data_IF_993511526936
#
_entry.id   IF_993511526936
#
_cell.length_a   1.000
_cell.length_b   1.000
_cell.length_c   1.000
_cell.angle_alpha   90.00
_cell.angle_beta   90.00
_cell.angle_gamma   90.00
#
_symmetry.space_group_name_H-M   'P 1'
#
loop_
_entity.id
_entity.type
_entity.pdbx_description
1 polymer ?
#
# COMPACT_ATOMS: atom_id res chain seq x y z
N UNK A 1 -15.62 -25.80 -10.10
CA UNK A 1 -14.88 -26.16 -8.39
C UNK A 1 -13.65 -25.60 -8.68
N UNK A 2 -13.23 -24.95 -6.80
CA UNK A 2 -11.96 -25.20 -6.62
C UNK A 2 -11.34 -26.22 -6.59
N UNK A 3 -10.03 -26.04 -7.34
CA UNK A 3 -8.97 -26.59 -7.84
C UNK A 3 -7.65 -26.08 -7.39
N UNK A 4 -6.91 -26.62 -6.28
CA UNK A 4 -5.73 -26.36 -5.75
C UNK A 4 -4.88 -27.69 -6.13
N UNK A 5 -3.48 -28.15 -5.92
CA UNK A 5 -2.84 -28.72 -6.14
C UNK A 5 -1.67 -29.00 -4.93
N UNK A 6 -1.28 -30.50 -4.81
CA UNK A 6 -0.76 -30.73 -3.78
C UNK A 6 0.32 -31.41 -3.97
N UNK A 7 1.53 -30.89 -3.62
CA UNK A 7 2.97 -31.07 -3.31
C UNK A 7 2.82 -32.20 -2.29
N UNK A 8 3.69 -33.24 -2.26
CA UNK A 8 3.96 -34.54 -1.80
C UNK A 8 4.37 -34.33 -0.39
N UNK A 9 5.18 -32.76 -0.51
CA UNK A 9 5.49 -31.91 0.59
C UNK A 9 4.89 -31.05 1.37
N UNK A 10 3.72 -31.01 0.84
CA UNK A 10 2.30 -30.20 1.60
C UNK A 10 2.21 -30.35 2.84
N UNK A 11 2.41 -29.47 4.00
CA UNK A 11 1.49 -29.69 5.04
C UNK A 11 0.44 -29.81 4.94
N UNK A 12 -0.89 -29.70 4.15
CA UNK A 12 -2.04 -30.11 3.68
C UNK A 12 -2.10 -31.02 3.65
N UNK A 13 -0.93 -32.10 2.77
CA UNK A 13 -1.15 -33.33 2.68
C UNK A 13 -1.37 -34.53 3.98
N UNK A 14 -0.43 -33.85 5.00
CA UNK A 14 -0.50 -34.76 6.03
C UNK A 14 -1.96 -34.21 7.14
N UNK A 15 -2.94 -33.69 6.07
CA UNK A 15 -3.92 -33.79 7.12
C UNK A 15 -5.12 -34.12 6.32
N UNK A 16 -5.04 -34.97 4.80
CA UNK A 16 -5.77 -35.54 4.55
C UNK A 16 -6.25 -36.75 5.25
N UNK A 17 -7.26 -36.89 4.74
CA UNK A 17 -7.90 -38.16 5.43
C UNK A 17 -8.34 -38.99 4.32
N UNK A 18 -7.63 -40.27 4.18
CA UNK A 18 -7.95 -40.80 2.63
C UNK A 18 -9.11 -42.00 3.10
N UNK A 19 -9.69 -42.19 2.73
CA UNK A 19 -10.80 -43.28 2.68
C UNK A 19 -10.53 -44.57 1.95
N UNK A 20 -10.06 -44.19 1.00
CA UNK A 20 -9.32 -45.18 -0.08
C UNK A 20 -8.06 -44.92 -1.01
N UNK A 21 -7.51 -45.86 -1.74
CA UNK A 21 -5.76 -45.19 -1.99
C UNK A 21 -4.94 -44.67 -1.20
N UNK A 22 -4.20 -43.55 -2.07
CA UNK A 22 -2.68 -43.13 -1.56
C UNK A 22 -2.99 -41.93 -2.37
N UNK A 23 -2.35 -40.95 -2.05
CA UNK A 23 -1.82 -39.76 -2.72
C UNK A 23 -0.85 -39.85 -3.27
N UNK A 24 -0.33 -39.01 -4.36
CA UNK A 24 0.29 -38.99 -5.52
C UNK A 24 1.52 -39.74 -5.54
N UNK A 25 1.81 -40.67 -5.98
CA UNK A 25 3.19 -41.42 -5.84
C UNK A 25 3.94 -40.64 -6.78
N UNK A 26 4.36 -39.56 -7.58
CA UNK A 26 5.46 -38.98 -8.40
C UNK A 26 5.63 -39.91 -9.68
N UNK A 27 5.13 -40.64 -9.87
CA UNK A 27 5.23 -40.92 -11.26
C UNK A 27 4.27 -40.86 -12.15
N UNK A 28 4.46 -39.79 -12.31
CA UNK A 28 3.49 -39.84 -13.34
C UNK A 28 3.59 -40.06 -14.73
N UNK A 29 2.96 -40.85 -14.78
CA UNK A 29 2.64 -41.87 -16.41
C UNK A 29 1.85 -41.23 -16.75
N UNK A 30 0.50 -40.82 -16.04
CA UNK A 30 -0.91 -40.17 -16.73
C UNK A 30 -1.39 -39.04 -15.30
N UNK A 31 -1.72 -38.48 -16.14
CA UNK A 31 -2.52 -37.17 -14.82
C UNK A 31 -2.91 -37.95 -14.23
N UNK A 32 -3.20 -37.37 -12.33
CA UNK A 32 -3.27 -38.14 -11.66
C UNK A 32 -4.98 -37.12 -10.88
N UNK A 33 -5.82 -37.57 -9.88
CA UNK A 33 -6.29 -36.79 -9.63
C UNK A 33 -7.24 -37.19 -7.91
N UNK A 34 -6.76 -36.75 -7.03
CA UNK A 34 -7.66 -37.39 -6.08
C UNK A 34 -9.19 -36.37 -5.73
N UNK A 35 -10.08 -37.01 -4.65
CA UNK A 35 -11.39 -36.71 -5.33
C UNK A 35 -12.25 -37.16 -3.49
N UNK A 36 -12.64 -36.10 -3.12
CA UNK A 36 -13.71 -36.37 -1.96
C UNK A 36 -14.71 -37.42 -2.54
N UNK A 37 -15.20 -38.33 -1.48
CA UNK A 37 -16.20 -38.93 -1.22
C UNK A 37 -17.90 -38.03 -1.88
N UNK A 38 -17.84 -37.00 -1.37
CA UNK A 38 -18.86 -35.71 -1.80
C UNK A 38 -19.01 -36.20 -3.45
N UNK A 39 -17.87 -35.80 -4.67
CA UNK A 39 -18.01 -35.81 -5.38
C UNK A 39 -18.21 -36.76 -6.30
N UNK A 40 -17.41 -38.01 -5.58
CA UNK A 40 -17.58 -39.77 -6.36
C UNK A 40 -18.52 -40.08 -6.53
N UNK A 41 -19.74 -39.36 -5.94
CA UNK A 41 -21.32 -39.74 -6.00
C UNK A 41 -21.44 -39.26 -7.31
N UNK A 42 -21.14 -38.13 -7.70
CA UNK A 42 -21.24 -36.94 -8.52
C UNK A 42 -20.89 -37.82 -9.85
N UNK A 43 -19.40 -38.29 -9.96
CA UNK A 43 -19.08 -38.92 -11.40
C UNK A 43 -19.54 -40.26 -11.60
N UNK A 44 -19.22 -41.47 -10.63
CA UNK A 44 -19.46 -42.65 -10.41
C UNK A 44 -21.08 -43.19 -10.35
N UNK A 45 -21.14 -44.32 -10.30
CA UNK A 45 -22.06 -45.14 -9.74
C UNK A 45 -21.33 -45.48 -8.38
N UNK A 46 -22.30 -45.20 -7.51
CA UNK A 46 -21.83 -45.47 -5.76
C UNK A 46 -22.95 -46.14 -5.56
N UNK A 47 -23.99 -46.66 -5.87
CA UNK A 47 -24.80 -47.60 -5.24
C UNK A 47 -24.35 -48.66 -4.59
N UNK A 48 -23.63 -49.52 -4.84
CA UNK A 48 -22.73 -50.52 -4.11
C UNK A 48 -22.19 -49.93 -3.16
N UNK A 49 -21.89 -48.87 -2.58
CA UNK A 49 -21.26 -48.21 -1.51
C UNK A 49 -22.09 -48.23 -0.62
N UNK A 50 -23.83 -47.73 -0.79
CA UNK A 50 -24.85 -47.34 -0.29
C UNK A 50 -25.55 -48.28 0.53
N UNK A 51 -24.97 -49.52 -0.44
CA UNK A 51 -25.71 -51.32 -0.22
C UNK A 51 -24.40 -51.77 1.05
N UNK A 52 -23.47 -51.66 1.02
CA UNK A 52 -22.45 -51.73 1.87
C UNK A 52 -21.71 -53.06 1.14
N UNK A 53 -22.12 -53.23 0.05
CA UNK A 53 -21.52 -54.38 -0.52
C UNK A 53 -20.27 -53.94 -1.51
N UNK A 54 -19.99 -52.89 -1.40
CA UNK A 54 -18.61 -52.09 -2.70
C UNK A 54 -18.16 -51.21 -1.28
N UNK A 55 -16.74 -51.12 -1.86
CA UNK A 55 -15.74 -50.32 -1.08
C UNK A 55 -15.24 -49.35 -2.06
N UNK A 56 -14.81 -48.37 -1.13
CA UNK A 56 -13.97 -47.29 -1.74
C UNK A 56 -13.09 -47.20 -2.75
N UNK A 57 -12.43 -48.20 -1.86
CA UNK A 57 -10.67 -49.36 -3.18
C UNK A 57 -11.39 -49.39 -4.43
N UNK A 58 -12.52 -50.11 -4.78
CA UNK A 58 -12.74 -50.26 -5.99
C UNK A 58 -12.64 -49.59 -7.25
N UNK A 59 -12.78 -48.06 -6.87
CA UNK A 59 -12.60 -46.82 -7.69
C UNK A 59 -11.19 -46.42 -7.53
N UNK A 60 -10.22 -46.95 -7.23
CA UNK A 60 -8.97 -46.67 -7.51
C UNK A 60 -8.02 -47.20 -8.71
N UNK A 61 -7.41 -46.32 -9.55
CA UNK A 61 -7.14 -46.24 -10.88
C UNK A 61 -8.45 -46.82 -11.52
N UNK A 62 -9.49 -46.02 -11.47
CA UNK A 62 -10.58 -45.53 -12.28
C UNK A 62 -10.35 -44.35 -12.56
N UNK A 63 -10.88 -43.98 -14.34
CA UNK A 63 -10.57 -43.24 -14.85
C UNK A 63 -11.29 -41.81 -15.04
N UNK A 64 -11.45 -40.57 -14.69
CA UNK A 64 -12.37 -39.48 -14.72
C UNK A 64 -11.67 -38.54 -15.40
N UNK A 65 -13.33 -38.15 -16.64
CA UNK A 65 -12.65 -36.99 -17.69
C UNK A 65 -13.24 -35.81 -16.96
N UNK A 66 -12.28 -34.91 -17.40
CA UNK A 66 -12.56 -33.40 -17.16
C UNK A 66 -12.65 -33.01 -18.60
N UNK A 67 -13.61 -31.70 -18.67
CA UNK A 67 -13.04 -30.70 -20.05
C UNK A 67 -12.52 -29.42 -19.19
N UNK A 68 -11.46 -29.40 -20.46
CA UNK A 68 -10.50 -28.05 -20.32
C UNK A 68 -10.79 -27.26 -21.47
N UNK A 69 -11.38 -25.68 -20.85
CA UNK A 69 -11.78 -24.74 -21.99
C UNK A 69 -10.24 -24.48 -22.15
N UNK A 70 -10.24 -24.64 -23.68
CA UNK A 70 -9.05 -23.06 -24.56
C UNK A 70 -9.40 -21.87 -24.92
N UNK A 71 -8.91 -20.92 -24.57
CA UNK A 71 -9.46 -19.52 -24.97
C UNK A 71 -8.29 -18.83 -25.91
N UNK A 72 -8.70 -17.97 -26.37
CA UNK A 72 -7.90 -17.18 -27.16
C UNK A 72 -7.12 -16.13 -26.89
N UNK A 73 -6.26 -15.39 -27.44
CA UNK A 73 -6.26 -14.09 -26.75
C UNK A 73 -6.86 -13.37 -26.46
N UNK A 74 -8.21 -13.31 -26.99
CA UNK A 74 -9.43 -12.31 -26.85
C UNK A 74 -10.45 -12.80 -26.06
N UNK A 75 -9.94 -13.68 -25.18
CA UNK A 75 -10.57 -14.66 -24.04
C UNK A 75 -11.98 -14.79 -24.78
N UNK A 76 -11.99 -15.11 -25.69
CA UNK A 76 -12.99 -16.21 -26.24
C UNK A 76 -12.77 -17.53 -26.46
N UNK A 77 -13.86 -18.39 -26.04
CA UNK A 77 -13.80 -19.84 -25.98
C UNK A 77 -13.67 -20.56 -27.40
N UNK A 78 -11.93 -21.54 -28.03
CA UNK A 78 -11.98 -21.90 -28.89
C UNK A 78 -12.41 -23.18 -29.42
N UNK A 79 -11.99 -24.07 -27.93
CA UNK A 79 -12.04 -25.36 -28.00
C UNK A 79 -12.30 -25.74 -26.40
N UNK A 80 -13.12 -27.06 -26.45
CA UNK A 80 -13.11 -28.24 -25.15
C UNK A 80 -12.34 -29.24 -25.77
N UNK A 81 -11.42 -29.71 -24.48
CA UNK A 81 -10.61 -30.57 -24.51
C UNK A 81 -10.55 -31.81 -23.40
N UNK A 82 -11.27 -32.63 -23.77
CA UNK A 82 -11.23 -33.81 -22.88
C UNK A 82 -9.79 -34.51 -22.24
N UNK A 83 -9.79 -34.24 -20.89
CA UNK A 83 -8.80 -35.29 -20.33
C UNK A 83 -8.82 -36.00 -19.37
N UNK A 84 -8.61 -37.05 -19.54
CA UNK A 84 -8.48 -38.23 -18.69
C UNK A 84 -7.84 -38.49 -17.68
N UNK A 85 -8.40 -38.18 -16.10
CA UNK A 85 -7.60 -38.54 -14.68
C UNK A 85 -7.41 -39.82 -14.41
N UNK A 86 -6.50 -40.81 -13.74
CA UNK A 86 -6.21 -41.39 -13.18
C UNK A 86 -6.93 -41.03 -11.57
N UNK A 87 -8.30 -42.11 -10.75
CA UNK A 87 -8.64 -41.91 -9.84
C UNK A 87 -6.72 -42.23 -8.76
N UNK A 88 -6.14 -41.56 -8.25
CA UNK A 88 -5.16 -42.27 -7.27
C UNK A 88 -5.74 -42.36 -5.82
N UNK A 89 -6.68 -41.32 -5.10
CA UNK A 89 -7.03 -41.76 -3.62
C UNK A 89 -8.24 -40.81 -3.49
N UNK A 90 -8.98 -41.39 -2.67
CA UNK A 90 -10.25 -40.42 -2.48
C UNK A 90 -10.49 -40.11 -0.68
N UNK A 91 -10.71 -38.77 -0.77
CA UNK A 91 -10.98 -38.20 1.10
C UNK A 91 -11.92 -38.08 1.33
N UNK A 92 -12.55 -38.12 2.53
CA UNK A 92 -13.64 -37.64 3.61
C UNK A 92 -14.04 -36.26 3.08
N UNK A 93 -13.52 -35.73 3.59
CA UNK A 93 -13.47 -34.03 2.97
C UNK A 93 -12.63 -33.06 2.70
N UNK A 94 -12.68 -32.42 2.14
CA UNK A 94 -11.59 -31.25 1.68
C UNK A 94 -11.61 -30.14 2.31
N UNK A 95 -10.85 -29.38 2.53
CA UNK A 95 -10.46 -27.95 3.20
C UNK A 95 -11.16 -27.17 2.43
N UNK A 96 -11.49 -25.91 2.83
CA UNK A 96 -12.50 -25.04 2.22
C UNK A 96 -13.87 -25.14 1.03
N UNK A 97 -14.24 -26.25 1.13
CA UNK A 97 -15.22 -26.84 -0.02
C UNK A 97 -14.65 -27.16 -0.80
N UNK A 98 -13.43 -27.36 -0.73
CA UNK A 98 -12.58 -28.00 -2.08
C UNK A 98 -13.03 -29.74 -2.52
N UNK A 99 -13.30 -29.60 -3.49
CA UNK A 99 -13.53 -31.05 -4.04
C UNK A 99 -12.42 -31.73 -4.95
N UNK A 100 -11.58 -30.87 -5.16
CA UNK A 100 -10.66 -31.92 -6.52
C UNK A 100 -9.00 -31.69 -5.89
N UNK A 101 -8.10 -32.66 -5.73
CA UNK A 101 -7.11 -31.71 -5.86
C UNK A 101 -6.26 -33.05 -6.80
N UNK A 102 -5.56 -31.60 -7.63
CA UNK A 102 -4.32 -32.25 -8.44
C UNK A 102 -2.98 -32.27 -8.09
N UNK A 103 -1.93 -33.42 -8.75
CA UNK A 103 -0.73 -32.89 -8.36
C UNK A 103 -0.01 -31.84 -9.56
N UNK A 104 0.95 -30.99 -8.73
CA UNK A 104 1.61 -30.05 -9.39
C UNK A 104 1.53 -30.34 -10.84
N UNK A 105 2.09 -31.67 -11.46
CA UNK A 105 2.68 -31.96 -12.66
C UNK A 105 1.35 -31.81 -13.47
N UNK A 106 0.23 -32.17 -13.13
CA UNK A 106 -1.43 -32.42 -13.36
C UNK A 106 -1.79 -30.55 -13.82
N UNK A 107 -1.22 -29.55 -12.71
CA UNK A 107 -1.87 -28.65 -12.79
C UNK A 107 -0.82 -27.59 -13.85
N UNK A 108 0.55 -27.89 -14.12
CA UNK A 108 1.47 -27.40 -15.15
C UNK A 108 0.75 -27.81 -16.67
N UNK A 109 0.16 -29.34 -16.77
CA UNK A 109 -0.41 -29.54 -17.85
C UNK A 109 -1.54 -28.56 -18.16
N UNK A 110 -2.54 -28.35 -17.29
CA UNK A 110 -3.54 -27.95 -17.32
C UNK A 110 -3.36 -26.32 -17.58
N UNK A 111 -2.55 -25.92 -17.28
CA UNK A 111 -1.82 -24.21 -17.44
C UNK A 111 -1.21 -24.15 -18.83
N UNK A 112 -0.67 -25.23 -18.99
CA UNK A 112 0.12 -24.96 -20.37
C UNK A 112 -0.95 -24.50 -21.38
N UNK A 113 -1.97 -25.89 -21.21
CA UNK A 113 -3.70 -26.09 -22.18
C UNK A 113 -4.09 -25.02 -22.23
N UNK A 114 -4.20 -24.21 -21.42
CA UNK A 114 -4.90 -22.72 -20.95
C UNK A 114 -4.24 -21.76 -21.61
N UNK A 115 -3.04 -21.55 -21.74
CA UNK A 115 -2.14 -20.64 -22.14
C UNK A 115 -1.69 -21.06 -23.90
N UNK A 116 -1.71 -22.42 -23.71
CA UNK A 116 -1.42 -22.19 -25.44
C UNK A 116 -2.53 -21.30 -26.62
N UNK A 117 -2.70 -20.37 -26.95
CA UNK A 117 -3.33 -19.34 -27.59
C UNK A 117 -3.07 -20.14 -28.92
N UNK A 118 -2.23 -20.46 -29.38
CA UNK A 118 -1.63 -20.58 -31.00
C UNK A 118 -1.93 -22.30 -30.92
N UNK A 119 -2.52 -22.91 -30.43
CA UNK A 119 -2.80 -24.61 -30.73
C UNK A 119 -1.48 -25.21 -30.78
N UNK A 120 -0.05 -24.84 -30.24
CA UNK A 120 0.86 -25.82 -30.81
C UNK A 120 0.99 -27.28 -30.16
N UNK A 121 0.26 -27.05 -28.87
CA UNK A 121 0.24 -28.42 -27.80
C UNK A 121 -0.59 -29.16 -28.15
N UNK A 122 -0.35 -30.40 -28.64
CA UNK A 122 -1.01 -31.88 -28.51
C UNK A 122 -1.00 -32.39 -28.07
N UNK A 123 -1.50 -33.52 -26.70
CA UNK A 123 -1.61 -33.73 -25.69
C UNK A 123 -1.38 -35.41 -26.64
N UNK A 124 -0.22 -36.14 -26.60
CA UNK A 124 -0.15 -37.55 -26.64
C UNK A 124 -0.90 -38.40 -25.81
N UNK A 125 -1.89 -39.51 -26.45
CA UNK A 125 -2.63 -40.42 -25.73
C UNK A 125 -2.35 -41.47 -24.46
N UNK A 126 -0.69 -41.09 -24.51
CA UNK A 126 -0.49 -41.38 -23.27
C UNK A 126 0.64 -40.37 -22.53
N UNK A 127 -0.11 -39.79 -21.52
CA UNK A 127 0.03 -38.43 -21.01
C UNK A 127 1.42 -38.84 -19.92
N UNK A 128 2.41 -39.29 -20.12
CA UNK A 128 3.51 -38.91 -18.84
C UNK A 128 4.48 -38.20 -19.51
N UNK A 129 4.65 -37.34 -18.10
CA UNK A 129 5.50 -35.90 -18.51
C UNK A 129 6.78 -36.57 -19.06
N UNK A 130 7.23 -37.60 -19.13
CA UNK A 130 8.60 -38.18 -19.26
C UNK A 130 8.71 -38.32 -21.14
N UNK A 131 7.12 -38.43 -21.79
CA UNK A 131 7.14 -38.05 -23.08
C UNK A 131 7.28 -36.43 -23.47
N UNK A 132 7.14 -35.64 -22.72
CA UNK A 132 6.84 -34.18 -23.08
C UNK A 132 7.75 -33.72 -23.76
N UNK A 133 7.69 -32.62 -24.35
CA UNK A 133 9.20 -31.86 -24.85
C UNK A 133 9.33 -31.06 -23.78
N UNK A 134 10.31 -30.71 -23.42
CA UNK A 134 11.44 -30.21 -22.19
C UNK A 134 10.65 -30.82 -21.04
N UNK A 135 10.47 -32.18 -20.62
CA UNK A 135 10.45 -33.03 -19.50
C UNK A 135 11.12 -32.62 -18.09
N UNK A 136 12.84 -32.96 -19.05
CA UNK A 136 13.62 -32.44 -17.50
C UNK A 136 13.56 -30.91 -17.09
N UNK A 137 12.86 -29.41 -17.56
CA UNK A 137 12.47 -28.53 -17.48
C UNK A 137 11.13 -28.47 -15.95
N UNK A 138 10.24 -29.23 -16.96
CA UNK A 138 8.98 -28.86 -16.35
C UNK A 138 9.31 -29.96 -15.21
N UNK A 139 9.99 -31.01 -15.07
CA UNK A 139 9.91 -31.72 -13.59
C UNK A 139 10.98 -30.89 -12.65
N UNK A 140 11.64 -29.71 -12.90
CA UNK A 140 12.81 -28.54 -12.09
C UNK A 140 11.49 -27.57 -12.05
N UNK A 141 10.45 -27.44 -12.77
CA UNK A 141 9.69 -26.29 -12.42
C UNK A 141 8.84 -26.79 -11.58
N UNK A 142 7.92 -27.43 -11.63
CA UNK A 142 6.88 -28.66 -10.74
C UNK A 142 7.89 -29.21 -9.40
N UNK A 143 8.99 -29.35 -8.81
CA UNK A 143 9.81 -29.97 -7.90
C UNK A 143 9.88 -28.77 -6.76
N UNK A 144 9.24 -27.60 -7.21
CA UNK A 144 8.70 -26.40 -6.19
C UNK A 144 7.34 -26.80 -5.81
N UNK A 145 7.44 -26.53 -4.38
CA UNK A 145 5.98 -26.24 -3.94
C UNK A 145 5.86 -25.05 -4.26
N UNK A 146 4.63 -24.88 -5.07
CA UNK A 146 4.39 -23.74 -5.34
C UNK A 146 3.27 -23.00 -4.66
N UNK A 147 3.40 -22.10 -4.03
CA UNK A 147 2.61 -21.00 -3.21
C UNK A 147 1.49 -20.87 -4.02
N UNK A 148 0.26 -21.21 -4.37
CA UNK A 148 -1.26 -20.39 -5.54
C UNK A 148 -1.17 -19.12 -5.49
N UNK A 149 -0.49 -18.47 -3.77
CA UNK A 149 -0.49 -17.34 -3.66
C UNK A 149 0.50 -16.79 -2.80
N UNK A 150 1.21 -15.77 -3.66
CA UNK A 150 2.70 -14.47 -3.04
C UNK A 150 1.99 -13.35 -2.41
N UNK A 151 2.04 -13.60 -1.02
CA UNK A 151 1.82 -11.75 -0.77
C UNK A 151 2.86 -11.23 -0.20
N UNK A 152 2.82 -10.05 -1.15
CA UNK A 152 3.55 -9.16 -1.27
C UNK A 152 3.02 -7.37 -0.44
N UNK A 153 3.56 -7.18 0.15
CA UNK A 153 3.94 -6.52 1.14
C UNK A 153 4.64 -5.26 0.52
N UNK A 154 3.94 -3.86 0.44
CA UNK A 154 3.94 -2.53 0.37
C UNK A 154 4.31 -2.10 1.18
N UNK A 155 5.30 -1.46 1.06
CA UNK A 155 5.58 -0.10 2.49
C UNK A 155 4.68 0.85 3.16
N UNK A 156 4.11 1.87 1.39
CA UNK A 156 3.25 2.53 2.03
C UNK A 156 1.69 2.32 0.94
N UNK A 157 0.55 2.53 1.36
CA UNK A 157 -0.54 2.60 0.61
C UNK A 157 -0.47 2.92 -0.93
N UNK A 158 0.58 4.39 -1.09
CA UNK A 158 0.73 4.71 -2.55
C UNK A 158 1.45 3.87 -2.97
N UNK A 159 2.34 3.22 -2.87
CA UNK A 159 2.78 2.35 -3.54
C UNK A 159 2.68 0.85 -4.19
N UNK A 160 1.39 0.36 -3.14
CA UNK A 160 0.30 -0.35 -3.87
C UNK A 160 0.10 -0.75 -5.60
N UNK A 161 -0.35 0.33 -5.82
CA UNK A 161 -0.88 1.01 -7.40
C UNK A 161 0.63 0.80 -8.56
N UNK A 162 1.74 1.33 -7.99
CA UNK A 162 2.71 0.74 -8.43
C UNK A 162 3.35 -0.59 -8.31
N UNK A 163 2.93 -1.28 -7.87
CA UNK A 163 3.53 -2.37 -7.25
C UNK A 163 2.31 -3.57 -8.29
N UNK A 164 1.10 -3.45 -8.00
CA UNK A 164 -0.12 -3.65 -8.54
C UNK A 164 0.59 -3.72 -10.28
N UNK A 165 0.90 -2.36 -10.93
CA UNK A 165 0.88 -2.45 -12.38
C UNK A 165 2.51 -3.65 -12.67
N UNK A 166 3.58 -2.90 -11.84
CA UNK A 166 4.33 -3.69 -11.87
C UNK A 166 4.09 -5.48 -12.04
N UNK A 167 3.71 -5.66 -11.04
CA UNK A 167 3.05 -7.31 -10.98
C UNK A 167 2.41 -7.52 -11.78
N UNK A 168 0.94 -7.14 -12.52
CA UNK A 168 0.39 -7.37 -13.54
C UNK A 168 1.14 -7.84 -15.12
N UNK A 169 2.20 -6.66 -15.31
CA UNK A 169 2.99 -6.20 -16.05
C UNK A 169 4.03 -7.57 -16.07
N UNK A 170 4.46 -8.13 -14.82
CA UNK A 170 5.11 -9.85 -14.92
C UNK A 170 4.12 -10.95 -15.20
N UNK A 171 2.83 -10.78 -15.45
CA UNK A 171 1.75 -11.64 -15.57
C UNK A 171 1.15 -12.57 -14.50
N UNK A 172 1.68 -11.60 -13.40
CA UNK A 172 0.40 -12.21 -11.93
C UNK A 172 -0.36 -11.30 -12.00
N UNK A 173 -1.93 -12.39 -11.52
CA UNK A 173 -2.98 -11.32 -10.76
C UNK A 173 -2.87 -11.06 -9.69
N UNK A 174 -2.03 -10.04 -9.65
CA UNK A 174 -2.60 -9.51 -7.80
C UNK A 174 -3.85 -9.13 -7.54
N UNK A 175 -3.79 -9.30 -6.48
CA UNK A 175 -5.76 -8.98 -5.70
C UNK A 175 -5.35 -7.91 -4.85
N UNK A 176 -6.03 -7.01 -4.16
CA UNK A 176 -5.96 -5.98 -3.29
C UNK A 176 -6.92 -5.20 -3.13
N UNK A 177 -7.40 -5.25 -1.79
CA UNK A 177 -8.01 -4.30 -1.19
C UNK A 177 -7.92 -2.56 -0.97
N UNK A 178 -6.79 -2.47 -1.96
CA UNK A 178 -6.48 -1.03 -2.09
C UNK A 178 -7.74 0.11 -2.22
N UNK A 179 -8.75 -0.91 -3.12
CA UNK A 179 -9.53 0.16 -4.02
C UNK A 179 -10.69 0.11 -2.75
N UNK A 180 -10.77 -0.16 -2.00
CA UNK A 180 -11.66 0.20 -0.69
C UNK A 180 -10.69 1.28 -0.02
N UNK A 181 -10.01 1.53 0.03
CA UNK A 181 -9.05 2.63 0.48
C UNK A 181 -8.76 3.79 -0.25
N UNK A 182 -9.30 3.63 -1.72
CA UNK A 182 -9.21 4.31 -2.22
C UNK A 182 -9.08 6.51 -2.35
N UNK A 183 -10.38 6.41 -1.67
CA UNK A 183 -10.91 7.88 -0.98
C UNK A 183 -10.38 8.34 -0.04
N UNK A 184 -9.62 7.34 0.45
CA UNK A 184 -8.42 8.35 1.72
C UNK A 184 -7.14 8.84 0.99
N UNK A 185 -6.57 8.02 -0.04
CA UNK A 185 -5.80 8.85 -0.66
C UNK A 185 -6.37 10.30 -1.88
N UNK A 186 -7.42 10.02 -2.56
CA UNK A 186 -8.16 10.84 -3.10
C UNK A 186 -8.35 11.96 -1.73
N UNK A 187 -8.84 12.16 -0.77
CA UNK A 187 -9.28 13.20 0.36
C UNK A 187 -7.32 13.60 0.71
N UNK A 188 -6.71 12.76 0.81
CA UNK A 188 -4.89 13.28 1.11
C UNK A 188 -4.59 13.96 0.17
N UNK A 189 -4.37 13.66 -1.08
CA UNK A 189 -4.23 14.30 -2.01
C UNK A 189 -5.08 15.92 -2.25
N UNK A 190 -6.52 15.47 -2.05
CA UNK A 190 -7.45 17.25 -1.95
C UNK A 190 -6.89 18.04 -0.68
N UNK A 191 -7.23 17.35 0.29
CA UNK A 191 -6.39 18.33 1.06
C UNK A 191 -5.15 18.66 1.27
N UNK A 192 -4.03 18.26 0.83
CA UNK A 192 -2.17 18.71 0.46
C UNK A 192 -2.74 19.77 -0.80
N UNK A 193 -3.35 19.66 -1.82
CA UNK A 193 -3.84 20.88 -2.94
C UNK A 193 -4.49 22.14 -2.33
N UNK A 194 -5.20 22.21 -1.19
CA UNK A 194 -5.80 22.92 -0.87
C UNK A 194 -5.23 23.59 0.33
N UNK A 195 -4.80 22.93 0.97
CA UNK A 195 -3.87 23.67 2.72
C UNK A 195 -2.26 24.00 1.72
N UNK A 196 -1.87 23.59 1.11
CA UNK A 196 -0.55 24.14 0.50
C UNK A 196 -0.74 25.70 0.38
N UNK A 197 -1.27 25.45 -1.00
CA UNK A 197 -1.69 27.51 -1.21
C UNK A 197 -2.09 28.31 0.22
N UNK A 198 -2.77 27.82 0.75
CA UNK A 198 -3.66 28.33 2.01
C UNK A 198 -2.40 28.48 2.62
N UNK A 199 -1.27 27.70 3.23
CA UNK A 199 -0.43 28.52 4.05
C UNK A 199 0.61 29.34 3.54
N UNK A 200 1.42 29.45 2.17
CA UNK A 200 1.45 30.03 1.57
C UNK A 200 1.01 31.09 1.43
N UNK A 201 -0.08 31.39 1.53
CA UNK A 201 -0.81 32.86 1.24
C UNK A 201 -0.74 33.60 2.52
N UNK A 202 -1.37 32.71 3.93
CA UNK A 202 -0.80 33.07 5.29
C UNK A 202 0.75 33.59 5.68
N UNK A 203 1.49 32.95 4.59
CA UNK A 203 3.31 32.99 5.03
C UNK A 203 3.10 34.43 4.65
N UNK A 204 2.50 35.13 3.16
CA UNK A 204 2.84 35.96 2.13
C UNK A 204 2.27 37.03 3.22
N UNK A 205 1.08 37.00 4.03
CA UNK A 205 0.30 38.21 4.19
C UNK A 205 1.06 38.41 5.58
N UNK A 206 1.56 37.31 6.83
CA UNK A 206 2.58 37.68 7.75
C UNK A 206 3.68 38.31 7.20
N UNK A 207 4.53 37.69 6.21
CA UNK A 207 5.61 38.64 5.81
C UNK A 207 5.22 40.31 5.51
N UNK A 208 4.23 40.65 4.83
CA UNK A 208 3.46 41.51 4.25
C UNK A 208 3.70 42.47 5.86
N UNK A 209 2.78 41.76 6.83
CA UNK A 209 2.33 42.30 7.75
C UNK A 209 3.99 42.84 8.34
N UNK A 210 4.88 41.94 8.74
CA UNK A 210 5.86 41.95 9.45
C UNK A 210 6.77 43.11 8.74
N UNK A 211 6.88 42.75 7.58
CA UNK A 211 7.94 43.94 6.88
C UNK A 211 7.53 45.85 7.57
N UNK A 212 6.00 46.24 6.93
CA UNK A 212 4.99 47.08 7.09
C UNK A 212 5.34 48.05 8.42
N UNK A 213 5.53 46.89 9.71
CA UNK A 213 5.74 46.91 10.70
C UNK A 213 7.28 47.67 11.41
N UNK A 214 7.82 46.84 10.70
CA UNK A 214 9.29 47.36 10.97
C UNK A 214 9.88 48.46 9.81
N UNK A 215 9.13 48.30 8.79
CA UNK A 215 9.27 49.22 8.24
C UNK A 215 8.79 50.79 9.09
N UNK A 216 7.57 51.04 9.56
CA UNK A 216 6.93 52.10 10.00
C UNK A 216 7.86 52.19 11.46
N UNK A 217 8.23 51.11 11.99
CA UNK A 217 8.98 51.55 13.13
C UNK A 217 10.37 52.22 13.11
N UNK A 218 11.48 51.96 12.14
CA UNK A 218 12.39 52.29 11.78
C UNK A 218 12.21 53.88 11.05
N UNK A 219 10.82 54.00 10.25
CA UNK A 219 10.49 55.37 10.41
C UNK A 219 10.50 57.10 11.52
N UNK A 220 9.91 56.17 12.25
CA UNK A 220 9.25 56.49 13.61
C UNK A 220 10.98 56.54 14.77
N UNK A 221 11.57 56.30 14.36
CA UNK A 221 12.95 55.98 15.12
C UNK A 221 14.19 56.79 14.00
N UNK A 222 13.87 57.44 13.07
CA UNK A 222 14.65 58.24 11.94
C UNK A 222 15.70 58.93 12.95
N UNK A 223 15.28 59.95 13.82
CA UNK A 223 15.59 61.16 14.09
C UNK A 223 16.52 60.74 15.29
N UNK A 224 16.17 59.83 16.39
CA UNK A 224 16.89 58.84 17.23
C UNK A 224 18.30 58.36 16.66
N UNK A 225 18.27 57.85 15.34
CA UNK A 225 18.90 56.87 14.50
C UNK A 225 19.85 58.09 13.71
N UNK A 226 19.43 59.16 13.53
CA UNK A 226 20.31 60.47 13.05
C UNK A 226 21.16 61.04 14.10
N UNK A 227 20.77 60.88 15.47
CA UNK A 227 21.43 61.40 16.14
C UNK A 227 21.96 60.95 17.08
N UNK A 228 22.00 59.19 16.56
CA UNK A 228 23.33 58.49 16.91
C UNK A 228 24.48 58.41 16.27
N UNK A 229 24.20 59.00 14.71
CA UNK A 229 25.12 58.89 13.76
C UNK A 229 26.07 60.21 13.74
N UNK A 230 25.37 61.31 13.98
CA UNK A 230 25.63 62.78 14.31
C UNK A 230 27.18 62.11 15.58
N UNK A 231 26.49 61.65 16.68
CA UNK A 231 27.26 60.95 17.81
C UNK A 231 28.84 60.15 17.99
N UNK A 232 28.91 59.45 16.22
CA UNK A 232 29.84 58.97 15.56
C UNK A 232 29.44 57.98 15.71
N UNK A 233 28.35 56.95 15.29
CA UNK A 233 27.92 55.45 15.26
C UNK A 233 28.19 55.21 13.65
N UNK A 234 28.89 54.34 13.31
CA UNK A 234 28.92 53.83 11.67
C UNK A 234 27.85 52.90 11.41
N UNK A 235 27.49 53.76 10.09
CA UNK A 235 26.11 52.37 9.45
C UNK A 235 25.89 51.60 9.77
N UNK A 236 26.74 50.86 9.56
CA UNK A 236 26.89 49.18 10.34
C UNK A 236 26.22 48.70 11.68
N UNK A 237 26.71 49.17 12.61
CA UNK A 237 26.30 49.31 13.79
C UNK A 237 24.87 49.70 14.12
N UNK A 238 24.12 50.77 13.33
CA UNK A 238 22.73 50.99 13.26
C UNK A 238 22.10 49.72 12.30
N UNK A 239 22.45 49.20 11.63
CA UNK A 239 22.01 48.06 10.75
C UNK A 239 22.02 46.99 11.61
N UNK A 240 23.19 46.60 11.93
CA UNK A 240 23.50 45.44 13.05
C UNK A 240 22.49 45.75 14.71
N UNK A 241 22.26 46.56 15.18
CA UNK A 241 21.47 46.89 15.95
C UNK A 241 20.44 46.58 15.66
N UNK A 242 19.70 47.15 14.89
CA UNK A 242 18.22 47.08 14.33
C UNK A 242 18.06 45.36 13.76
N UNK A 243 19.08 44.77 13.24
CA UNK A 243 18.75 43.30 12.83
C UNK A 243 18.71 42.27 14.46
N UNK A 244 19.72 42.87 15.18
CA UNK A 244 19.81 42.01 16.65
C UNK A 244 18.19 42.07 17.32
N UNK A 245 17.95 43.24 17.41
CA UNK A 245 16.78 43.57 17.98
C UNK A 245 15.19 43.12 17.28
N UNK A 246 15.17 43.02 16.00
CA UNK A 246 14.26 42.09 15.53
C UNK A 246 14.41 40.57 15.47
N UNK A 247 15.94 40.21 15.36
CA UNK A 247 15.90 38.59 15.52
C UNK A 247 15.42 38.34 17.13
N UNK A 248 15.62 38.70 17.80
CA UNK A 248 15.32 38.91 19.74
C UNK A 248 13.94 38.74 19.87
N UNK A 249 13.44 39.70 18.77
CA UNK A 249 11.66 39.76 19.14
C UNK A 249 10.93 38.79 18.31
N UNK A 250 11.71 38.14 17.00
CA UNK A 250 11.15 37.31 16.43
C UNK A 250 11.33 36.17 16.80
N UNK A 251 12.49 35.51 17.63
CA UNK A 251 12.77 34.59 18.42
C UNK A 251 11.73 34.46 19.33
N UNK A 252 11.37 35.73 20.34
CA UNK A 252 10.17 35.59 21.85
C UNK A 252 9.28 35.14 20.65
N UNK A 253 8.83 35.51 19.53
CA UNK A 253 7.39 35.35 19.19
C UNK A 253 7.57 34.17 18.29
N UNK A 254 8.65 33.19 17.92
CA UNK A 254 8.22 32.31 17.49
C UNK A 254 8.28 31.19 18.28
N UNK A 255 8.79 31.23 19.82
CA UNK A 255 8.68 30.27 20.69
C UNK A 255 6.86 30.60 21.97
N UNK A 256 6.65 31.87 21.68
CA UNK A 256 5.71 31.98 22.09
C UNK A 256 4.11 31.64 21.23
N UNK A 257 4.17 31.52 20.07
CA UNK A 257 3.43 31.30 18.68
C UNK A 257 3.50 29.93 18.68
N UNK A 258 4.65 29.28 19.02
CA UNK A 258 4.79 27.27 19.13
C UNK A 258 4.47 27.26 20.34
N UNK A 259 4.06 27.80 21.42
CA UNK A 259 3.66 27.45 22.93
C UNK A 259 1.94 27.92 22.20
N UNK A 260 1.56 28.82 22.17
CA UNK A 260 -0.03 29.08 21.84
C UNK A 260 -0.35 27.73 20.76
N UNK A 261 0.10 27.61 19.58
CA UNK A 261 -0.23 26.40 18.38
C UNK A 261 -0.20 25.25 19.36
N UNK A 262 0.72 24.75 20.02
CA UNK A 262 0.48 23.75 20.53
C UNK A 262 -0.71 23.54 21.78
N UNK A 263 -1.08 24.79 22.69
CA UNK A 263 -1.88 24.74 23.39
C UNK A 263 -3.28 24.66 22.89
N UNK A 264 -3.53 24.98 21.18
CA UNK A 264 -4.67 24.90 20.34
C UNK A 264 -4.86 23.16 20.07
N UNK A 265 -3.70 22.81 19.62
CA UNK A 265 -3.93 21.75 19.11
C UNK A 265 -4.22 20.65 20.46
N UNK A 266 -3.65 20.26 21.37
CA UNK A 266 -4.17 19.81 22.51
C UNK A 266 -5.63 20.25 22.85
N UNK A 267 -6.18 21.17 22.68
CA UNK A 267 -7.81 21.73 23.26
C UNK A 267 -8.48 20.97 22.13
N UNK A 268 -7.97 21.18 21.06
CA UNK A 268 -8.76 20.79 19.64
C UNK A 268 -8.70 18.96 19.77
N UNK A 269 -7.74 18.05 20.26
CA UNK A 269 -7.40 16.91 20.10
C UNK A 269 -8.54 16.92 21.60
N UNK A 270 -8.33 17.05 22.21
CA UNK A 270 -9.68 16.78 23.60
C UNK A 270 -11.16 17.24 23.05
N UNK A 271 -11.49 18.39 21.92
CA UNK A 271 -12.74 18.29 22.01
C UNK A 271 -13.15 17.05 21.09
N UNK A 272 -11.99 16.96 19.80
CA UNK A 272 -12.73 15.90 18.80
C UNK A 272 -13.13 14.35 19.53
N UNK A 273 -12.25 14.34 20.71
CA UNK A 273 -11.93 12.84 21.08
C UNK A 273 -13.16 13.07 22.19
N UNK A 274 -13.51 14.19 22.80
CA UNK A 274 -15.14 14.17 23.48
C UNK A 274 -16.57 13.90 22.76
N UNK A 275 -16.01 14.73 21.10
CA UNK A 275 -17.07 14.14 20.08
C UNK A 275 -17.15 13.08 19.93
N UNK A 276 -16.47 12.64 19.59
CA UNK A 276 -16.33 11.08 19.43
C UNK A 276 -16.96 10.22 20.37
N UNK A 277 -16.22 10.18 21.30
CA UNK A 277 -17.21 9.44 22.24
C UNK A 277 -18.78 9.55 22.61
N UNK A 278 -18.80 10.88 22.60
CA UNK A 278 -20.59 11.87 22.38
C UNK A 278 -21.54 10.55 21.42
N UNK A 279 -20.72 10.35 19.94
CA UNK A 279 -20.99 9.63 18.91
C UNK A 279 -20.76 8.11 19.14
N UNK A 280 -19.66 7.78 19.54
CA UNK A 280 -20.15 6.63 19.74
C UNK A 280 -21.01 5.77 20.95
N UNK A 281 -21.57 7.03 21.83
CA UNK A 281 -22.03 6.19 22.82
C UNK A 281 -23.72 6.34 22.32
N UNK A 282 -24.19 7.00 21.52
CA UNK A 282 -25.13 7.44 20.32
C UNK A 282 -25.38 6.22 19.18
N UNK A 283 -24.44 5.84 18.50
CA UNK A 283 -24.64 4.71 17.97
C UNK A 283 -24.05 3.36 18.03
N UNK A 284 -23.14 3.17 18.96
CA UNK A 284 -22.58 1.65 19.53
C UNK A 284 -21.25 1.65 18.76
N UNK A 285 -20.70 2.55 17.86
CA UNK A 285 -19.34 2.72 17.28
C UNK A 285 -18.29 2.95 18.47
N UNK A 286 -17.05 2.25 17.98
CA UNK A 286 -15.65 2.85 18.34
C UNK A 286 -15.13 4.00 18.53
N UNK A 287 -14.19 4.18 19.64
CA UNK A 287 -14.31 5.64 19.82
C UNK A 287 -12.85 5.65 18.98
N UNK A 288 -12.71 7.00 18.10
CA UNK A 288 -11.72 7.16 17.58
C UNK A 288 -10.11 7.82 18.09
N UNK A 289 -9.67 7.55 17.30
CA UNK A 289 -7.92 8.07 17.49
C UNK A 289 -7.72 9.14 16.69
N UNK A 290 -7.04 10.72 17.16
CA UNK A 290 -6.89 11.55 16.33
C UNK A 290 -4.98 11.89 16.73
N UNK A 291 -4.35 10.97 16.94
CA UNK A 291 -3.00 11.08 17.29
C UNK A 291 -2.35 10.97 15.89
N UNK A 292 -3.25 10.19 15.07
CA UNK A 292 -2.27 10.24 13.65
C UNK A 292 -2.59 11.56 12.46
N UNK A 293 -4.20 12.50 13.11
CA UNK A 293 -4.41 13.41 12.38
C UNK A 293 -3.65 15.08 12.94
N UNK A 294 -3.23 14.86 14.13
CA UNK A 294 -2.57 16.18 14.40
C UNK A 294 -0.90 15.44 14.77
N UNK A 295 -0.07 15.65 13.91
CA UNK A 295 1.78 15.85 13.96
C UNK A 295 2.05 16.44 14.72
N UNK A 296 2.87 15.80 15.85
CA UNK A 296 3.57 16.47 16.92
C UNK A 296 4.00 17.89 16.59
N UNK A 297 3.52 19.01 17.17
CA UNK A 297 4.72 20.17 16.78
C UNK A 297 5.87 20.40 17.15
N UNK A 298 5.96 19.53 17.92
CA UNK A 298 7.99 19.43 18.29
C UNK A 298 8.43 19.20 16.87
N UNK A 299 8.22 18.23 16.40
CA UNK A 299 8.61 17.88 14.95
C UNK A 299 8.85 18.75 13.84
N UNK A 300 8.07 20.05 13.46
CA UNK A 300 7.97 20.90 13.18
C UNK A 300 8.61 22.28 13.83
N UNK A 301 8.91 22.42 15.03
CA UNK A 301 9.14 23.33 15.72
C UNK A 301 10.87 24.17 15.40
N UNK A 302 11.72 23.17 15.56
CA UNK A 302 12.83 23.96 14.38
C UNK A 302 12.61 24.64 13.07
N UNK A 303 12.22 23.73 11.88
CA UNK A 303 11.20 24.18 10.99
C UNK A 303 11.19 25.58 11.31
N UNK A 304 9.83 25.83 11.90
CA UNK A 304 9.07 27.02 12.24
C UNK A 304 9.87 27.86 12.88
N UNK A 305 10.69 28.03 13.77
CA UNK A 305 11.82 28.63 14.21
C UNK A 305 12.93 29.53 13.47
N UNK A 306 13.32 28.48 12.80
CA UNK A 306 14.21 28.99 11.72
C UNK A 306 13.62 29.86 10.43
N UNK A 307 12.75 29.00 9.66
CA UNK A 307 11.88 29.73 9.26
C UNK A 307 11.61 31.37 9.37
N UNK A 308 10.76 31.44 10.85
CA UNK A 308 10.49 32.65 11.28
C UNK A 308 11.59 33.45 11.60
N UNK A 309 12.44 33.21 11.87
CA UNK A 309 13.77 33.64 11.82
C UNK A 309 14.47 34.40 10.77
N UNK A 310 14.50 33.40 9.71
CA UNK A 310 14.94 33.98 8.14
C UNK A 310 14.20 34.72 7.60
N UNK A 311 12.66 34.53 7.59
CA UNK A 311 11.85 35.52 7.48
C UNK A 311 11.66 36.80 8.13
N UNK A 312 12.07 37.31 8.95
CA UNK A 312 12.29 38.18 10.00
C UNK A 312 13.75 39.29 9.63
N UNK A 313 14.51 38.18 9.36
CA UNK A 313 15.91 39.02 8.89
C UNK A 313 15.33 39.75 7.42
N UNK A 314 14.83 39.03 7.12
CA UNK A 314 14.52 39.07 5.32
C UNK A 314 14.01 40.09 5.40
N UNK A 315 12.98 40.23 6.08
CA UNK A 315 12.09 41.64 6.13
C UNK A 315 12.78 42.46 6.61
N UNK A 316 13.73 42.58 7.39
CA UNK A 316 14.26 43.80 8.17
C UNK A 316 15.60 44.17 7.56
N UNK A 317 16.48 43.69 6.62
CA UNK A 317 17.23 43.71 6.12
C UNK A 317 17.11 45.20 5.34
N UNK A 318 16.21 44.91 4.40
CA UNK A 318 15.85 46.57 3.39
C UNK A 318 15.41 47.60 4.28
N UNK A 319 14.71 47.85 4.83
CA UNK A 319 14.23 49.12 6.18
C UNK A 319 15.66 49.56 7.11
N UNK A 320 16.42 48.40 7.42
CA UNK A 320 17.58 48.93 8.05
C UNK A 320 18.97 49.48 7.02
N UNK A 321 18.93 48.70 6.01
CA UNK A 321 20.09 49.51 4.97
C UNK A 321 19.49 50.77 4.65
N UNK A 322 18.06 51.02 3.99
CA UNK A 322 17.87 52.44 4.14
C UNK A 322 17.72 53.55 4.71
N UNK A 323 17.21 53.25 6.24
CA UNK A 323 17.88 53.95 7.33
C UNK A 323 18.69 54.47 7.35
N UNK A 324 20.01 52.92 7.52
CA UNK A 324 21.58 53.75 7.48
C UNK A 324 22.19 54.70 6.98
N UNK A 325 21.51 54.55 5.23
CA UNK A 325 21.61 55.28 4.28
C UNK A 325 21.18 57.20 4.19
N UNK A 326 20.04 57.23 5.38
CA UNK A 326 19.55 58.53 5.16
C UNK A 326 20.62 59.66 5.78
N UNK A 327 20.80 60.48 5.69
CA UNK A 327 21.53 61.73 5.69
C UNK A 327 20.77 62.45 7.17
N UNK A 328 21.68 62.23 8.05
CA UNK A 328 21.42 62.97 9.34
C UNK A 328 21.04 64.62 9.40
N UNK A 329 21.62 65.40 8.68
CA UNK A 329 21.61 66.75 8.10
C UNK A 329 20.41 67.03 7.65
N UNK A 330 19.76 66.32 7.01
CA UNK A 330 18.27 66.07 6.31
C UNK A 330 17.37 66.24 7.14
N UNK A 331 17.42 65.13 7.96
CA UNK A 331 16.98 64.27 8.96
C UNK A 331 16.22 65.35 10.01
N UNK A 332 17.31 66.28 10.48
CA UNK A 332 17.53 67.50 11.92
C UNK A 332 16.39 68.52 11.51
N UNK A 333 16.47 68.72 10.17
CA UNK A 333 15.98 69.76 9.92
C UNK A 333 14.51 69.72 9.21
N UNK A 334 13.88 68.47 9.62
CA UNK A 334 13.09 68.24 8.49
C UNK A 334 11.86 68.00 10.74
#
# INVERSE_FOLDING_TARGET
FSVSGLHPNDPEYKLLRFMAGTGFSGAHDRPEVILTAALLGEVFDTSALEDASGSYEDFIGRTVTIVLNRYNTGRKLVAEEPVELRLVGIIANGEGGRQLYFPNTTLVLFDSIVRDREQKFSLPENAGINAWPDAEFIAEKTSYAWEDSLHVYAREIRDVMGLYTFLSRQGYKPESDIWDFKWALDIQDTAWRVFVPLLGLIVVAVFATVAANIFTSAKLRETELALWRVLGMRRGDLVLTQIISITVSVSIGAVAGLAIGGLLIRQTKAMLVNRSLETAAATGGDVQNFDAIFAPVSSFATLIIVGSISVGILAAIWPAIRTAKTDPAKVLRS
#
